data_IF_121306075697
#
_entry.id   IF_121306075697
#
_cell.length_a   1.000
_cell.length_b   1.000
_cell.length_c   1.000
_cell.angle_alpha   90.00
_cell.angle_beta   90.00
_cell.angle_gamma   90.00
#
_symmetry.space_group_name_H-M   'P 1'
#
loop_
_entity.id
_entity.type
_entity.pdbx_description
1 polymer ?
#
# COMPACT_ATOMS: atom_id res chain seq x y z
N UNK A 1 6.85 17.21 12.37
CA UNK A 1 6.90 17.72 11.20
C UNK A 1 8.15 17.78 10.34
N UNK A 2 9.45 18.16 11.11
CA UNK A 2 10.39 17.97 10.27
C UNK A 2 10.75 16.77 9.41
N UNK A 3 10.53 15.54 10.32
CA UNK A 3 11.20 13.90 9.51
C UNK A 3 10.18 13.99 7.88
N UNK A 4 8.61 14.27 8.35
CA UNK A 4 7.71 14.22 7.22
C UNK A 4 8.19 15.55 5.78
N UNK A 5 8.72 16.53 6.46
CA UNK A 5 8.84 17.64 5.44
C UNK A 5 9.87 16.90 4.82
N UNK A 6 11.12 16.49 5.39
CA UNK A 6 12.57 16.14 4.47
C UNK A 6 12.00 14.93 3.65
N UNK A 7 10.92 13.85 4.32
CA UNK A 7 10.70 12.58 3.57
C UNK A 7 9.93 13.36 2.39
N UNK A 8 8.58 14.59 2.62
CA UNK A 8 7.96 15.01 1.53
C UNK A 8 9.06 15.67 0.07
N UNK A 9 10.19 16.62 0.50
CA UNK A 9 11.78 16.82 -0.41
C UNK A 9 11.97 15.81 -1.08
N UNK A 10 12.75 14.48 -0.79
CA UNK A 10 13.22 13.76 -1.35
C UNK A 10 12.03 12.94 -2.28
N UNK A 11 10.94 12.73 -1.92
CA UNK A 11 10.17 12.16 -3.05
C UNK A 11 9.87 13.78 -4.42
N UNK A 12 10.08 14.63 -3.83
CA UNK A 12 10.05 15.61 -5.30
C UNK A 12 8.73 16.58 -4.94
N UNK A 13 8.39 16.34 -3.84
CA UNK A 13 7.49 17.50 -3.43
C UNK A 13 8.03 18.83 -3.98
N UNK A 14 7.02 20.03 -4.59
CA UNK A 14 7.75 21.12 -5.57
C UNK A 14 6.81 22.08 -4.56
N UNK A 15 5.73 22.13 -3.82
CA UNK A 15 5.22 23.20 -2.89
C UNK A 15 6.03 22.96 -1.67
N UNK A 16 5.71 24.65 -0.77
CA UNK A 16 6.37 23.64 0.40
C UNK A 16 5.26 22.95 1.31
N UNK A 17 5.74 22.08 2.13
CA UNK A 17 5.00 20.98 3.17
C UNK A 17 3.86 21.61 3.99
N UNK A 18 4.42 22.90 4.17
CA UNK A 18 3.56 23.57 5.35
C UNK A 18 2.34 24.51 4.04
N UNK A 19 2.24 23.76 3.45
CA UNK A 19 0.69 23.86 2.40
C UNK A 19 -0.14 22.94 2.55
N UNK A 20 0.04 21.99 3.12
CA UNK A 20 -0.47 20.88 3.18
C UNK A 20 -1.43 20.55 4.63
N UNK A 21 -0.99 21.26 5.33
CA UNK A 21 -1.30 21.16 7.13
C UNK A 21 -1.31 22.56 7.84
N UNK A 22 -1.89 22.53 9.13
CA UNK A 22 -1.91 23.45 10.00
C UNK A 22 -1.57 23.33 11.07
N UNK A 23 -0.49 23.75 11.72
CA UNK A 23 0.50 23.48 13.08
C UNK A 23 -0.71 24.52 14.22
N UNK A 24 -0.80 23.46 15.29
CA UNK A 24 -1.41 23.96 16.42
C UNK A 24 -1.20 23.20 17.12
N UNK A 25 -0.20 23.95 18.50
CA UNK A 25 0.26 23.23 19.42
C UNK A 25 1.09 21.90 19.27
N UNK A 26 1.60 20.88 19.89
CA UNK A 26 2.89 20.06 19.20
C UNK A 26 1.56 19.21 18.35
N UNK A 27 0.90 19.33 17.66
CA UNK A 27 -0.07 18.73 16.89
C UNK A 27 0.28 19.35 15.22
N UNK A 28 0.10 18.65 14.14
CA UNK A 28 -0.43 18.81 12.73
C UNK A 28 -1.71 18.25 12.04
N UNK A 29 -2.70 19.21 11.85
CA UNK A 29 -3.77 18.63 10.94
C UNK A 29 -3.89 19.34 9.29
N UNK A 30 -3.75 17.81 8.65
CA UNK A 30 -3.65 18.13 7.06
C UNK A 30 -4.96 18.33 6.45
N UNK A 31 -4.19 19.58 5.25
CA UNK A 31 -5.67 20.04 4.81
C UNK A 31 -7.19 19.10 4.57
N UNK A 32 -8.27 19.77 4.90
CA UNK A 32 -9.43 18.69 4.19
C UNK A 32 -9.37 17.99 2.91
N UNK A 33 -9.15 19.33 1.55
CA UNK A 33 -8.79 18.85 0.28
C UNK A 33 -8.41 17.58 0.33
N UNK A 34 -7.44 17.23 1.08
CA UNK A 34 -6.74 16.29 0.92
C UNK A 34 -7.72 14.67 1.72
N UNK A 35 -8.54 14.85 1.93
CA UNK A 35 -9.04 13.94 2.24
C UNK A 35 -10.96 13.81 1.45
N UNK A 36 -10.63 14.49 0.49
CA UNK A 36 -11.68 14.46 0.17
C UNK A 36 -12.51 13.42 -0.78
N UNK A 37 -11.53 12.42 -1.12
CA UNK A 37 -11.23 11.17 -1.81
C UNK A 37 -10.93 10.07 -0.99
N UNK A 38 -10.49 10.21 0.07
CA UNK A 38 -10.06 9.15 1.05
C UNK A 38 -11.05 8.16 1.84
N UNK A 39 -11.48 7.20 1.81
CA UNK A 39 -11.87 6.48 2.97
C UNK A 39 -11.12 5.72 4.19
N UNK A 40 -11.13 6.26 5.44
CA UNK A 40 -10.34 5.47 6.67
C UNK A 40 -11.31 3.96 6.96
N UNK A 41 -10.33 3.18 7.16
CA UNK A 41 -11.33 2.15 7.41
C UNK A 41 -10.25 1.06 8.41
N UNK A 42 -10.75 0.24 9.81
CA UNK A 42 -10.03 -0.40 10.28
C UNK A 42 -10.08 -1.83 9.77
N UNK A 43 -9.03 -2.86 9.39
CA UNK A 43 -9.04 -4.22 8.85
C UNK A 43 -8.56 -4.88 9.74
N UNK A 44 -8.61 -6.18 9.63
CA UNK A 44 -7.56 -7.17 10.07
C UNK A 44 -7.12 -8.48 8.68
N UNK A 45 -6.24 -8.19 8.30
CA UNK A 45 -5.37 -8.87 7.52
C UNK A 45 -5.70 -10.07 7.68
N UNK A 46 -5.37 -10.80 8.61
CA UNK A 46 -5.55 -12.26 9.40
C UNK A 46 -6.89 -12.66 9.20
N UNK A 47 -7.80 -12.47 9.43
CA UNK A 47 -9.14 -12.10 9.35
C UNK A 47 -10.13 -11.64 8.11
N UNK A 48 -10.06 -11.29 7.81
CA UNK A 48 -10.78 -10.19 7.01
C UNK A 48 -11.22 -10.91 5.90
N UNK A 49 -12.10 -10.53 4.92
CA UNK A 49 -12.80 -12.05 3.89
C UNK A 49 -12.04 -10.44 2.67
N UNK A 50 -11.84 -10.53 1.45
CA UNK A 50 -11.89 -9.95 0.13
C UNK A 50 -12.73 -8.84 0.28
N UNK A 51 -12.30 -7.67 0.31
CA UNK A 51 -13.15 -5.87 0.44
C UNK A 51 -13.40 -5.52 -0.95
N UNK A 52 -13.71 -4.87 -1.96
CA UNK A 52 -14.31 -4.35 -2.83
C UNK A 52 -12.80 -5.11 -3.84
N UNK A 53 -13.33 -4.90 -5.28
CA UNK A 53 -12.41 -4.78 -5.92
C UNK A 53 -11.86 -3.46 -6.27
N UNK A 54 -10.32 -3.57 -6.21
CA UNK A 54 -9.75 -2.21 -6.14
C UNK A 54 -8.59 -2.44 -7.66
N UNK A 55 -8.26 -1.21 -8.14
CA UNK A 55 -7.52 -1.26 -9.11
C UNK A 55 -5.55 -1.04 -8.89
N UNK A 56 -5.76 -0.53 -7.57
CA UNK A 56 -4.52 -0.84 -7.21
C UNK A 56 -4.48 -0.83 -5.99
N UNK A 57 -3.43 -1.88 -5.16
CA UNK A 57 -3.21 -1.96 -3.53
C UNK A 57 -1.92 -1.93 -3.41
N UNK A 58 -1.46 -1.30 -2.51
CA UNK A 58 -0.62 -1.08 -1.82
C UNK A 58 -0.10 -1.68 -0.39
N UNK A 59 0.55 -2.90 -0.13
CA UNK A 59 0.67 -3.62 1.45
C UNK A 59 2.38 -3.75 1.41
N UNK A 60 2.82 -2.29 1.65
CA UNK A 60 4.61 -2.26 1.75
C UNK A 60 4.52 -2.60 3.15
N UNK A 61 5.87 -3.11 3.41
CA UNK A 61 6.24 -3.57 4.56
C UNK A 61 5.34 -3.87 5.97
N UNK A 62 4.28 -4.65 5.20
CA UNK A 62 3.50 -5.46 6.26
C UNK A 62 3.88 -6.82 6.46
N UNK A 63 3.78 -7.58 5.70
CA UNK A 63 4.07 -8.99 4.77
C UNK A 63 5.09 -9.60 6.11
N UNK A 64 6.31 -8.98 6.49
CA UNK A 64 7.27 -9.02 6.67
C UNK A 64 7.35 -8.96 8.07
N UNK A 65 6.12 -8.80 8.69
CA UNK A 65 6.09 -9.19 10.96
C UNK A 65 5.42 -10.34 10.55
N UNK A 66 4.78 -11.25 9.37
CA UNK A 66 3.88 -12.77 9.26
C UNK A 66 4.88 -13.71 9.19
N UNK A 67 4.59 -14.95 9.98
CA UNK A 67 4.85 -15.69 9.54
C UNK A 67 4.50 -16.39 7.79
N UNK A 68 4.84 -17.51 7.26
CA UNK A 68 4.58 -17.87 5.84
C UNK A 68 3.12 -18.09 5.78
N UNK A 69 2.45 -18.91 6.62
CA UNK A 69 1.29 -19.13 6.81
C UNK A 69 0.11 -17.88 7.01
N UNK A 70 0.35 -17.12 7.53
CA UNK A 70 -0.35 -15.94 7.48
C UNK A 70 -0.23 -15.50 6.34
N UNK A 71 1.70 -15.35 5.72
CA UNK A 71 1.67 -14.33 4.19
C UNK A 71 0.68 -15.07 2.98
N UNK A 72 0.80 -16.41 3.32
CA UNK A 72 0.03 -16.63 1.87
C UNK A 72 -1.80 -16.71 2.56
N UNK A 73 -2.10 -16.55 3.27
CA UNK A 73 -3.58 -16.22 3.61
C UNK A 73 -3.41 -14.44 3.43
N UNK A 74 -3.02 -13.75 3.63
CA UNK A 74 -2.66 -12.32 2.78
C UNK A 74 -2.57 -12.34 1.75
N UNK A 75 -2.03 -12.73 1.12
CA UNK A 75 -2.24 -12.84 -0.70
C UNK A 75 -3.43 -13.04 -0.71
N UNK A 76 -3.58 -14.30 -0.63
CA UNK A 76 -5.58 -14.74 -0.80
C UNK A 76 -6.53 -13.71 -0.65
N UNK A 77 -6.07 -13.04 0.57
CA UNK A 77 -6.91 -11.72 0.34
C UNK A 77 -6.79 -10.86 -0.54
N UNK A 78 -5.53 -9.97 -1.04
CA UNK A 78 -4.72 -9.47 -1.44
C UNK A 78 -5.34 -10.01 -3.06
N UNK A 79 -5.24 -10.83 -3.56
CA UNK A 79 -5.16 -11.24 -5.06
C UNK A 79 -7.11 -11.43 -5.19
N UNK A 80 -7.72 -11.63 -3.96
CA UNK A 80 -9.31 -11.90 -3.84
C UNK A 80 -10.18 -10.45 -4.05
N UNK A 81 -9.43 -9.09 -3.95
CA UNK A 81 -9.34 -7.80 -3.69
C UNK A 81 -9.00 -6.96 -4.83
N UNK A 82 -8.48 -7.25 -5.59
CA UNK A 82 -7.25 -6.90 -7.06
C UNK A 82 -8.17 -7.23 -7.68
N UNK A 83 -8.98 -6.02 -8.98
CA UNK A 83 -9.63 -6.69 -10.31
C UNK A 83 -7.92 -7.49 -10.75
N UNK A 84 -9.04 -8.02 -12.32
CA UNK A 84 -7.48 -8.93 -12.88
C UNK A 84 -7.09 -7.40 -13.87
N UNK A 85 -5.63 -7.50 -14.24
CA UNK A 85 -5.03 -6.66 -14.76
C UNK A 85 -4.64 -5.53 -13.41
N UNK A 86 -5.24 -5.19 -12.50
CA UNK A 86 -4.96 -4.49 -11.41
C UNK A 86 -3.29 -4.56 -10.84
N UNK A 87 -2.95 -3.87 -10.09
CA UNK A 87 -1.05 -3.76 -9.69
C UNK A 87 -1.46 -3.63 -8.17
N UNK A 88 -0.58 -4.79 -7.97
CA UNK A 88 0.02 -5.32 -6.30
C UNK A 88 1.06 -4.37 -5.96
N UNK A 89 1.69 -3.29 -5.49
CA UNK A 89 2.56 -2.84 -4.70
C UNK A 89 2.76 -3.65 -3.50
N UNK A 90 4.38 -3.99 -3.10
CA UNK A 90 4.92 -4.67 -2.23
C UNK A 90 6.07 -4.24 -1.54
N UNK A 91 6.52 -3.80 -0.25
CA UNK A 91 7.99 -3.48 -0.32
C UNK A 91 8.98 -3.97 -0.93
N UNK A 92 10.45 -3.69 -0.72
CA UNK A 92 11.51 -3.81 -0.90
C UNK A 92 11.74 -5.83 -0.75
N UNK A 93 11.67 -5.62 -0.11
CA UNK A 93 11.98 -6.85 1.06
C UNK A 93 10.86 -8.05 0.89
N UNK A 94 9.97 -7.74 -0.13
CA UNK A 94 8.73 -8.48 -0.47
C UNK A 94 8.74 -9.19 -1.49
N UNK A 95 7.72 -9.68 -1.76
CA UNK A 95 7.77 -10.62 -3.13
C UNK A 95 6.39 -11.34 -2.83
N UNK A 96 5.79 -12.11 -4.42
CA UNK A 96 4.77 -13.09 -4.92
C UNK A 96 5.56 -14.22 -4.31
N UNK A 97 6.54 -14.50 -4.46
CA UNK A 97 7.66 -15.94 -4.64
C UNK A 97 6.96 -16.52 -3.61
N UNK A 98 6.80 -17.54 -3.88
CA UNK A 98 5.94 -18.81 -2.73
C UNK A 98 4.86 -18.73 -2.68
N UNK A 99 4.23 -17.37 -2.64
CA UNK A 99 2.76 -16.59 -2.72
C UNK A 99 1.98 -17.86 -3.34
N UNK A 100 0.57 -18.36 -2.71
CA UNK A 100 -0.23 -19.39 -3.38
C UNK A 100 -0.39 -18.86 -5.04
N UNK A 101 -0.55 -17.25 -4.85
CA UNK A 101 -0.53 -16.60 -6.37
C UNK A 101 0.47 -16.53 -6.96
N UNK A 102 1.30 -16.87 -6.90
CA UNK A 102 3.04 -16.49 -7.79
C UNK A 102 2.82 -16.27 -9.09
N UNK A 103 2.21 -17.81 -9.87
CA UNK A 103 2.06 -17.45 -11.12
C UNK A 103 0.73 -16.75 -11.87
N UNK A 104 -0.08 -16.21 -10.57
CA UNK A 104 -1.49 -15.09 -11.11
C UNK A 104 -0.63 -13.94 -11.37
N UNK A 105 0.61 -13.75 -10.80
CA UNK A 105 1.11 -12.12 -11.02
C UNK A 105 2.20 -12.13 -12.34
N UNK A 106 2.12 -11.27 -12.97
CA UNK A 106 3.83 -10.69 -14.12
C UNK A 106 4.34 -9.18 -12.86
N UNK A 107 5.53 -9.59 -12.85
CA UNK A 107 6.17 -8.12 -12.41
C UNK A 107 6.59 -7.29 -13.59
N UNK A 108 5.91 -5.87 -13.29
CA UNK A 108 6.32 -5.04 -14.39
C UNK A 108 7.38 -4.91 -14.46
N UNK A 109 8.58 -4.31 -14.13
CA UNK A 109 9.51 -3.97 -13.83
C UNK A 109 10.32 -5.09 -13.12
N UNK A 110 11.50 -5.25 -13.52
CA UNK A 110 12.24 -6.49 -12.63
C UNK A 110 13.07 -5.22 -11.30
N UNK A 111 12.59 -5.66 -10.15
CA UNK A 111 13.15 -5.21 -8.74
C UNK A 111 12.14 -4.06 -8.38
N UNK A 112 11.00 -3.53 -8.95
CA UNK A 112 10.12 -3.09 -8.30
C UNK A 112 9.27 -3.17 -7.68
N UNK A 113 9.17 -4.25 -7.48
CA UNK A 113 8.31 -5.21 -5.93
C UNK A 113 6.44 -4.36 -6.92
N UNK A 114 5.83 -4.18 -8.20
CA UNK A 114 5.29 -3.54 -8.54
C UNK A 114 4.46 -4.95 -9.47
N UNK A 115 3.44 -5.54 -8.99
CA UNK A 115 3.45 -6.67 -9.84
C UNK A 115 2.09 -6.82 -10.28
N UNK A 116 1.40 -7.41 -11.67
CA UNK A 116 0.41 -7.10 -12.09
C UNK A 116 -0.55 -8.56 -12.66
N UNK A 117 -1.91 -8.25 -11.87
CA UNK A 117 -2.77 -9.86 -11.45
C UNK A 117 -2.91 -9.98 -13.38
N UNK A 118 -2.72 -11.26 -14.05
CA UNK A 118 -3.02 -11.60 -15.05
C UNK A 118 -3.93 -12.92 -15.40
N UNK A 119 -4.29 -13.33 -14.10
CA UNK A 119 -5.42 -14.00 -14.27
C UNK A 119 -6.34 -14.13 -13.35
#
# INVERSE_FOLDING_TARGET
MQEYTQSYLRSGGKRAFSEYYTAAYDSAIFAAALRENMVFSQHNLAMDRSFNEFHVILCRNVLIYFNAQLQARVHDLLYDSLVKFGVLGLGNNESTHFSPHEHSYAELEHGTRLYRRII
#
